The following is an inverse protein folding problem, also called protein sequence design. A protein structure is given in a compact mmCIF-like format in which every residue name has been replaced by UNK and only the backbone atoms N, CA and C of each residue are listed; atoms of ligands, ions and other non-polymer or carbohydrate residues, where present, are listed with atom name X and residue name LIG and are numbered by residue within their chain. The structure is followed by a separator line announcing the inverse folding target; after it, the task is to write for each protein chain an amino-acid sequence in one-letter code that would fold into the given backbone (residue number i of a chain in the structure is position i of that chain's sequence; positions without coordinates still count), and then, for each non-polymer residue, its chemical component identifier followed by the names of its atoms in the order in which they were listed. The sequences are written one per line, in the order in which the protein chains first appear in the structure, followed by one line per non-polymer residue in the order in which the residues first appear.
data_IF_485096309258
#
_entry.id   IF_485096309258
#
_cell.length_a   1.000
_cell.length_b   1.000
_cell.length_c   1.000
_cell.angle_alpha   90.00
_cell.angle_beta   90.00
_cell.angle_gamma   90.00
#
_symmetry.space_group_name_H-M   'P 1'
#
loop_
_entity.id
_entity.type
_entity.pdbx_description
1 polymer ?
#
# COMPACT_ATOMS: atom_id res chain seq x y z
N UNK A 1 8.74 35.89 22.06
CA UNK A 1 9.62 35.91 21.40
C UNK A 1 9.73 35.18 19.97
N UNK A 2 9.55 36.36 19.11
CA UNK A 2 9.71 35.87 17.79
C UNK A 2 10.45 34.98 17.36
N UNK A 3 9.77 34.15 16.65
CA UNK A 3 11.46 33.13 16.08
C UNK A 3 11.84 34.07 14.65
N UNK A 4 13.26 33.76 14.92
CA UNK A 4 13.56 34.24 13.10
C UNK A 4 13.14 33.82 11.98
N UNK A 5 13.27 33.98 10.96
CA UNK A 5 12.93 33.31 9.76
C UNK A 5 13.43 32.51 9.31
N UNK A 6 14.23 32.33 9.72
CA UNK A 6 15.54 31.17 9.88
C UNK A 6 15.00 29.88 10.49
N UNK A 7 14.59 30.42 11.80
CA UNK A 7 14.24 29.19 12.38
C UNK A 7 13.04 28.42 12.16
N UNK A 8 12.40 29.32 11.72
CA UNK A 8 10.88 28.82 11.12
C UNK A 8 11.27 28.18 10.11
N UNK A 9 12.18 28.29 9.07
CA UNK A 9 12.10 27.81 7.74
C UNK A 9 12.81 25.91 8.56
N UNK A 10 14.22 25.87 9.62
CA UNK A 10 14.71 24.85 10.27
C UNK A 10 13.58 23.79 10.49
N UNK A 11 12.36 24.68 11.57
CA UNK A 11 11.61 23.93 12.37
C UNK A 11 10.38 23.28 11.25
N UNK A 12 10.22 23.65 9.78
CA UNK A 12 9.22 23.28 8.70
C UNK A 12 10.32 22.13 8.01
N UNK A 13 11.38 22.51 8.04
CA UNK A 13 11.94 21.05 7.11
C UNK A 13 12.59 19.93 8.32
N UNK A 14 12.61 20.53 9.72
CA UNK A 14 12.39 19.12 10.29
C UNK A 14 11.06 18.40 10.58
N UNK A 15 10.08 19.19 10.30
CA UNK A 15 8.56 18.58 10.67
C UNK A 15 7.91 18.07 9.05
N UNK A 16 8.47 18.21 8.33
CA UNK A 16 8.61 17.71 6.80
C UNK A 16 9.24 16.54 6.50
N UNK A 17 10.98 16.47 7.03
CA UNK A 17 11.36 15.22 7.27
C UNK A 17 11.29 14.18 8.16
N UNK A 18 10.03 14.94 9.25
CA UNK A 18 9.61 13.84 10.63
C UNK A 18 8.43 12.86 9.11
N UNK A 19 7.54 13.57 8.72
CA UNK A 19 6.43 13.29 8.37
C UNK A 19 6.67 12.37 6.89
N UNK A 20 8.03 12.65 6.10
CA UNK A 20 8.26 11.58 5.04
C UNK A 20 8.99 10.22 6.00
N UNK A 21 10.00 10.36 7.20
CA UNK A 21 9.89 9.69 7.79
C UNK A 21 9.10 8.34 8.55
N UNK A 22 8.19 8.93 8.79
CA UNK A 22 6.50 8.29 8.92
C UNK A 22 6.11 7.96 8.44
N UNK A 23 6.13 8.63 6.77
CA UNK A 23 6.27 7.39 5.53
C UNK A 23 7.21 6.61 5.17
N UNK A 24 8.40 6.40 5.92
CA UNK A 24 9.04 5.60 5.07
C UNK A 24 9.09 4.30 6.32
N UNK A 25 8.49 4.58 7.32
CA UNK A 25 8.69 3.31 8.41
C UNK A 25 6.83 2.69 7.69
N UNK A 26 6.42 3.01 6.55
CA UNK A 26 5.44 2.25 6.26
C UNK A 26 6.25 1.04 5.39
N UNK A 27 5.80 -0.43 6.07
CA UNK A 27 6.11 -1.62 5.10
C UNK A 27 5.94 -1.95 3.85
N UNK A 28 6.57 -2.34 3.00
CA UNK A 28 6.00 -2.23 1.50
C UNK A 28 4.54 -3.04 1.40
N UNK A 29 4.29 -3.82 2.29
CA UNK A 29 2.29 -4.21 2.31
C UNK A 29 1.60 -3.23 2.80
N UNK A 30 1.84 -2.51 3.54
CA UNK A 30 0.91 -1.25 3.92
C UNK A 30 1.11 0.03 2.89
N UNK A 31 1.89 -0.05 2.38
CA UNK A 31 2.57 1.12 0.92
C UNK A 31 1.38 0.83 -0.43
N UNK A 32 1.79 -0.39 -0.15
CA UNK A 32 0.72 -1.27 -1.61
C UNK A 32 -0.42 -1.57 -1.15
N UNK A 33 -0.85 -1.50 -0.51
CA UNK A 33 -2.05 -1.68 0.39
C UNK A 33 -3.28 -0.28 0.31
N UNK A 34 -2.36 0.82 0.65
CA UNK A 34 -2.99 2.36 0.54
C UNK A 34 -3.06 2.64 -0.97
N UNK A 35 -2.02 2.38 -1.72
CA UNK A 35 -1.89 2.49 -3.33
C UNK A 35 -2.90 1.81 -4.03
N UNK A 36 -2.88 0.73 -3.52
CA UNK A 36 -4.18 -0.17 -4.47
C UNK A 36 -6.01 0.23 -3.92
N UNK A 37 -5.83 0.62 -2.38
CA UNK A 37 -7.30 1.43 -1.94
C UNK A 37 -7.57 2.70 -2.62
N UNK A 38 -6.41 3.48 -2.51
CA UNK A 38 -6.72 4.67 -3.56
C UNK A 38 -7.22 4.44 -4.68
N UNK A 39 -6.58 3.83 -5.53
CA UNK A 39 -6.79 3.62 -7.35
C UNK A 39 -7.89 2.76 -6.71
N UNK A 40 -8.47 1.74 -6.01
CA UNK A 40 -9.86 1.09 -6.19
C UNK A 40 -10.92 2.36 -6.40
N UNK A 41 -10.64 3.11 -4.90
CA UNK A 41 -11.85 4.70 -4.96
C UNK A 41 -12.26 5.00 -6.01
N UNK A 42 -10.47 5.51 -6.64
CA UNK A 42 -10.74 6.22 -7.80
C UNK A 42 -11.71 5.96 -8.99
N UNK A 43 -11.71 4.37 -9.31
CA UNK A 43 -12.10 3.90 -10.22
C UNK A 43 -13.67 3.53 -9.54
N UNK A 44 -13.65 3.39 -8.76
CA UNK A 44 -15.38 3.31 -8.09
C UNK A 44 -15.11 1.96 -8.28
N UNK A 45 -14.44 0.56 -7.72
CA UNK A 45 -14.34 -0.22 -7.72
C UNK A 45 -14.92 -0.82 -6.65
N UNK A 46 -15.52 -2.25 -6.44
CA UNK A 46 -15.95 -2.94 -5.40
C UNK A 46 -14.46 -3.98 -4.95
N UNK A 47 -13.99 -4.37 -4.93
CA UNK A 47 -12.97 -5.19 -5.02
C UNK A 47 -11.22 -4.77 -5.87
N UNK A 48 -10.22 -4.75 -5.25
CA UNK A 48 -8.74 -4.81 -5.63
C UNK A 48 -7.95 -5.26 -5.26
N UNK A 49 -6.78 -5.73 -5.95
CA UNK A 49 -5.90 -6.59 -5.28
C UNK A 49 -4.72 -6.38 -5.77
N UNK A 50 -3.28 -6.22 -4.96
CA UNK A 50 -1.96 -6.27 -5.57
C UNK A 50 -1.08 -7.70 -5.21
N UNK A 51 -0.34 -8.38 -6.38
CA UNK A 51 0.38 -9.18 -6.38
C UNK A 51 1.57 -9.00 -6.38
N UNK A 52 2.84 -9.05 -5.26
CA UNK A 52 4.23 -9.26 -5.20
C UNK A 52 4.70 -10.51 -5.74
N UNK A 53 5.66 -10.67 -6.74
CA UNK A 53 6.51 -11.69 -7.35
C UNK A 53 7.54 -11.97 -6.62
N UNK A 54 8.13 -12.67 -6.70
CA UNK A 54 9.27 -13.18 -5.87
C UNK A 54 10.73 -13.16 -7.24
N UNK A 55 11.65 -13.39 -7.29
CA UNK A 55 12.91 -13.65 -7.78
C UNK A 55 12.43 -14.66 -9.25
N UNK A 56 11.71 -15.84 -8.74
CA UNK A 56 11.53 -16.75 -9.58
C UNK A 56 10.14 -16.67 -10.33
N UNK A 57 9.56 -15.87 -9.70
CA UNK A 57 8.12 -15.28 -10.95
C UNK A 57 7.09 -15.73 -9.87
N UNK A 58 7.02 -16.29 -9.06
CA UNK A 58 6.10 -16.84 -8.22
C UNK A 58 5.81 -15.74 -7.11
N UNK A 59 4.33 -16.13 -7.05
CA UNK A 59 3.41 -15.10 -5.81
C UNK A 59 3.59 -15.33 -4.38
N UNK A 60 4.89 -14.27 -4.06
CA UNK A 60 5.30 -14.06 -2.38
C UNK A 60 4.39 -13.32 -1.63
N UNK A 61 3.53 -12.10 -2.03
CA UNK A 61 2.53 -11.44 -1.04
C UNK A 61 1.37 -11.13 -2.23
N UNK A 62 -0.13 -11.57 -1.13
CA UNK A 62 -1.18 -10.96 -1.98
C UNK A 62 -2.16 -10.08 -1.48
N UNK A 63 -2.32 -8.82 -1.75
CA UNK A 63 -2.94 -7.76 -1.09
C UNK A 63 -4.60 -7.40 -1.42
N UNK A 64 -5.21 -8.17 -1.03
CA UNK A 64 -7.00 -8.13 -1.28
C UNK A 64 -7.61 -6.68 -1.12
N UNK A 65 -8.17 -5.89 -1.42
CA UNK A 65 -8.67 -4.48 -1.07
C UNK A 65 -10.35 -4.90 -1.59
N UNK A 66 -10.77 -4.54 -0.19
CA UNK A 66 -12.74 -4.31 -0.46
C UNK A 66 -12.95 -5.87 0.19
N UNK A 67 -12.15 -6.74 0.42
CA UNK A 67 -12.63 -8.23 0.71
C UNK A 67 -12.34 -8.10 2.66
N UNK A 68 -13.28 -8.49 3.52
CA UNK A 68 -13.25 -8.84 4.57
C UNK A 68 -12.48 -10.53 4.31
N UNK A 69 -11.52 -10.56 6.07
CA UNK A 69 -10.72 -11.43 6.16
C UNK A 69 -11.20 -12.83 6.05
N UNK A 70 -12.33 -12.77 6.51
CA UNK A 70 -13.39 -14.13 6.17
C UNK A 70 -13.40 -14.39 5.05
N UNK A 71 -13.73 -13.64 3.90
CA UNK A 71 -13.96 -13.76 2.77
C UNK A 71 -12.64 -14.18 1.84
N UNK A 72 -11.65 -13.92 2.34
CA UNK A 72 -10.34 -14.27 1.99
C UNK A 72 -9.66 -15.37 1.98
N UNK A 73 -10.44 -15.76 3.19
CA UNK A 73 -9.66 -17.43 4.18
C UNK A 73 -10.71 -18.62 3.08
N UNK A 74 -11.82 -17.92 2.45
CA UNK A 74 -12.63 -19.11 1.36
C UNK A 74 -12.12 -19.65 0.62
N UNK A 75 -11.41 -18.28 -0.30
CA UNK A 75 -10.39 -18.44 -1.58
C UNK A 75 -10.10 -19.83 -1.55
N UNK A 76 -9.33 -20.39 -0.55
CA UNK A 76 -8.80 -21.75 -0.53
C UNK A 76 -6.94 -21.23 -0.91
N UNK A 77 -6.62 -20.70 -1.85
CA UNK A 77 -5.20 -20.25 -2.35
C UNK A 77 -5.36 -19.25 -2.91
N UNK A 78 -4.36 -18.22 -2.32
CA UNK A 78 -4.11 -17.10 -3.19
C UNK A 78 -4.07 -17.19 -4.92
N UNK A 79 -4.31 -16.38 -6.09
CA UNK A 79 -4.21 -16.25 -7.28
C UNK A 79 -2.94 -16.76 -7.39
N UNK A 80 -2.58 -17.89 -8.77
CA UNK A 80 -1.21 -17.87 -9.14
C UNK A 80 -1.05 -17.13 -10.51
N UNK A 81 -1.52 -16.06 -10.87
CA UNK A 81 -1.76 -15.59 -11.53
C UNK A 81 -2.09 -16.63 -13.32
N UNK A 82 -2.92 -17.42 -13.40
CA UNK A 82 -3.07 -17.99 -14.55
C UNK A 82 -4.49 -16.65 -15.00
N UNK A 83 -4.47 -15.63 -14.95
CA UNK A 83 -5.57 -15.18 -14.96
C UNK A 83 -7.12 -15.59 -14.57
N UNK A 84 -8.60 -14.55 -14.29
CA UNK A 84 -9.37 -15.15 -13.88
C UNK A 84 -10.05 -16.62 -14.78
N UNK A 85 -9.92 -16.71 -15.69
CA UNK A 85 -10.06 -17.62 -16.55
C UNK A 85 -8.89 -18.77 -16.88
N UNK A 86 -7.96 -18.47 -16.26
CA UNK A 86 -6.87 -19.81 -15.69
C UNK A 86 -6.48 -20.75 -17.39
N UNK A 87 -6.73 -19.68 -18.37
CA UNK A 87 -5.78 -20.51 -20.19
C UNK A 87 -4.48 -20.74 -19.79
#
# INVERSE_FOLDING_TARGET
MDLTREQLEERLAALHQASLELVQDISLESLLERIAALACEQVQARYAAVGVLNERGTLDQFIPIGMDPKMVKKIGHPPVGKGLIGA
#
